data_IF_448939972784
#
_entry.id   IF_448939972784
#
_cell.length_a   1.000
_cell.length_b   1.000
_cell.length_c   1.000
_cell.angle_alpha   90.00
_cell.angle_beta   90.00
_cell.angle_gamma   90.00
#
_symmetry.space_group_name_H-M   'P 1'
#
loop_
_entity.id
_entity.type
_entity.pdbx_description
1 polymer ?
#
# COMPACT_ATOMS: atom_id res chain seq x y z
N UNK A 1 14.55 -31.80 9.78
CA UNK A 1 15.13 -31.42 8.89
C UNK A 1 13.34 -31.47 8.01
N UNK A 2 13.16 -30.06 7.67
CA UNK A 2 13.36 -28.55 7.59
C UNK A 2 12.87 -27.43 7.89
N UNK A 3 13.36 -26.97 8.96
CA UNK A 3 12.72 -25.50 9.68
C UNK A 3 13.25 -24.16 9.06
N UNK A 4 13.99 -23.83 8.10
CA UNK A 4 14.67 -22.96 7.17
C UNK A 4 14.41 -22.39 5.92
N UNK A 5 12.93 -22.61 5.83
CA UNK A 5 12.51 -21.95 4.48
C UNK A 5 11.24 -21.33 4.90
N UNK A 6 11.03 -20.37 5.85
CA UNK A 6 9.73 -19.47 5.89
C UNK A 6 10.26 -18.37 4.81
N UNK A 7 9.86 -18.61 3.59
CA UNK A 7 9.49 -17.55 2.81
C UNK A 7 8.62 -16.49 3.37
N UNK A 8 8.81 -15.14 3.65
CA UNK A 8 8.47 -14.28 4.57
C UNK A 8 7.29 -14.07 4.39
N UNK A 9 6.15 -14.22 5.17
CA UNK A 9 4.92 -14.16 4.62
C UNK A 9 4.41 -12.33 4.40
N UNK A 10 3.06 -12.22 4.29
CA UNK A 10 2.63 -11.18 3.99
C UNK A 10 2.53 -10.56 5.19
N UNK A 11 2.96 -10.25 6.28
CA UNK A 11 3.52 -9.54 7.53
C UNK A 11 5.05 -8.92 7.46
N UNK A 12 5.81 -9.91 6.65
CA UNK A 12 7.07 -9.15 6.51
C UNK A 12 7.05 -8.54 5.11
N UNK A 13 6.35 -8.55 4.11
CA UNK A 13 5.81 -7.58 2.81
C UNK A 13 5.51 -6.93 3.24
N UNK A 14 4.17 -6.56 4.29
CA UNK A 14 3.90 -5.31 4.69
C UNK A 14 4.90 -4.78 5.62
N UNK A 15 5.93 -5.14 6.74
CA UNK A 15 6.83 -4.39 7.06
C UNK A 15 8.00 -3.66 5.91
N UNK A 16 8.42 -4.31 5.21
CA UNK A 16 9.31 -4.09 4.01
C UNK A 16 8.53 -3.02 3.39
N UNK A 17 7.52 -3.20 2.80
CA UNK A 17 6.70 -1.82 2.43
C UNK A 17 6.60 -0.83 3.02
N UNK A 18 6.22 -0.85 4.49
CA UNK A 18 6.76 0.35 5.72
C UNK A 18 7.81 0.78 5.34
N UNK A 19 8.70 0.38 5.95
CA UNK A 19 10.20 0.75 5.88
C UNK A 19 10.64 1.27 4.35
N UNK A 20 10.42 1.05 3.48
CA UNK A 20 10.14 1.61 1.95
C UNK A 20 9.96 3.40 1.79
N UNK A 21 8.61 2.82 2.87
CA UNK A 21 7.58 4.06 2.47
C UNK A 21 8.19 4.98 3.11
N UNK A 22 8.14 4.66 4.49
CA UNK A 22 8.75 5.63 5.81
C UNK A 22 9.76 6.41 5.78
N UNK A 23 11.12 5.72 4.98
CA UNK A 23 11.97 5.95 4.81
C UNK A 23 12.52 7.65 3.89
N UNK A 24 11.53 7.48 2.89
CA UNK A 24 11.80 9.23 2.25
C UNK A 24 10.52 10.00 1.50
N UNK A 25 9.69 11.01 2.21
CA UNK A 25 8.47 11.42 1.46
C UNK A 25 8.52 11.16 0.33
N UNK A 26 9.11 11.37 -0.75
CA UNK A 26 9.21 10.92 -1.82
C UNK A 26 9.08 10.05 -2.28
N UNK A 27 8.80 8.68 -1.66
CA UNK A 27 8.52 7.80 -1.84
C UNK A 27 6.92 7.65 -1.73
N UNK A 28 5.90 8.40 -1.60
CA UNK A 28 4.76 8.98 -1.19
C UNK A 28 4.45 8.21 -3.20
N UNK A 29 4.85 8.74 -4.12
CA UNK A 29 4.64 8.58 -5.55
C UNK A 29 4.59 6.98 -5.82
N UNK A 30 5.51 6.41 -5.16
CA UNK A 30 5.53 5.08 -4.98
C UNK A 30 4.09 4.32 -4.73
N UNK A 31 3.51 4.75 -3.54
CA UNK A 31 2.58 4.45 -2.84
C UNK A 31 1.73 4.68 -3.58
N UNK A 32 1.49 5.84 -4.48
CA UNK A 32 0.04 6.46 -4.85
C UNK A 32 0.01 5.34 -6.26
N UNK A 33 1.29 5.03 -7.06
CA UNK A 33 1.51 4.18 -8.53
C UNK A 33 1.02 2.76 -7.79
N UNK A 34 1.39 2.36 -6.35
CA UNK A 34 0.93 1.02 -5.90
C UNK A 34 -0.37 1.09 -6.16
N UNK A 35 -0.81 1.86 -5.32
CA UNK A 35 -2.63 2.21 -5.11
C UNK A 35 -3.10 1.87 -6.44
N UNK A 36 -2.89 2.63 -7.32
CA UNK A 36 -3.63 3.22 -8.96
C UNK A 36 -3.66 1.99 -9.79
N UNK A 37 -3.00 1.13 -9.34
CA UNK A 37 -2.19 -0.36 -10.00
C UNK A 37 -3.03 -1.46 -9.17
N UNK A 38 -3.20 -1.53 -7.96
CA UNK A 38 -3.67 -2.32 -7.36
C UNK A 38 -5.46 -2.25 -7.74
N UNK A 39 -6.06 -1.50 -8.24
CA UNK A 39 -7.29 -1.10 -8.34
C UNK A 39 -7.28 -1.77 -9.83
N UNK A 40 -6.82 -2.21 -10.44
CA UNK A 40 -6.24 -2.34 -11.94
C UNK A 40 -5.82 -4.12 -11.86
N UNK A 41 -6.97 -4.54 -13.22
CA UNK A 41 -6.33 -6.05 -13.32
C UNK A 41 -5.08 -6.18 -13.15
N UNK A 42 -4.74 -6.42 -12.30
CA UNK A 42 -2.90 -7.25 -11.57
C UNK A 42 -2.70 -8.18 -12.62
N UNK A 43 -3.85 -9.32 -13.57
CA UNK A 43 -3.08 -9.72 -14.56
C UNK A 43 -2.45 -9.33 -15.52
N UNK A 44 -2.89 -7.57 -16.23
CA UNK A 44 -2.17 -6.84 -16.77
C UNK A 44 -1.14 -6.77 -16.89
N UNK A 45 -0.29 -7.24 -17.94
CA UNK A 45 1.49 -7.34 -17.43
C UNK A 45 1.93 -5.71 -17.42
N UNK A 46 1.32 -4.87 -18.23
CA UNK A 46 1.22 -3.79 -18.24
C UNK A 46 1.51 -2.94 -16.32
N UNK A 47 0.57 -3.38 -15.79
CA UNK A 47 0.42 -3.45 -14.39
C UNK A 47 1.19 -3.68 -13.45
N UNK A 48 1.74 -5.12 -13.65
CA UNK A 48 3.03 -5.89 -12.68
C UNK A 48 3.74 -4.72 -13.08
N UNK A 49 4.12 -4.32 -14.41
CA UNK A 49 5.93 -4.00 -14.59
C UNK A 49 5.40 -2.15 -13.66
N UNK A 50 4.34 -1.82 -13.80
CA UNK A 50 4.35 -0.71 -13.07
C UNK A 50 4.86 -0.33 -11.93
N UNK A 51 3.59 -1.35 -10.77
CA UNK A 51 4.58 -1.83 -9.48
C UNK A 51 5.84 -2.11 -9.58
N UNK A 52 6.31 -2.96 -9.99
CA UNK A 52 7.55 -3.46 -9.89
C UNK A 52 8.78 -2.15 -10.04
N UNK A 53 8.33 -1.38 -11.06
CA UNK A 53 8.96 -0.28 -11.59
C UNK A 53 8.70 0.89 -10.18
N UNK A 54 7.77 1.04 -9.71
CA UNK A 54 7.70 2.02 -8.43
C UNK A 54 8.37 1.54 -7.27
N UNK A 55 7.81 -0.30 -6.74
CA UNK A 55 8.67 -0.62 -5.75
C UNK A 55 10.24 -0.65 -5.78
N UNK A 56 10.93 -1.00 -6.88
CA UNK A 56 12.27 -0.94 -7.30
C UNK A 56 13.06 0.67 -6.63
N UNK A 57 12.02 2.01 -7.53
CA UNK A 57 12.63 2.84 -6.85
C UNK A 57 12.50 3.48 -6.17
N UNK A 58 12.10 3.46 -5.11
CA UNK A 58 11.34 3.31 -3.42
C UNK A 58 12.63 2.20 -2.69
N UNK A 59 12.55 1.06 -3.16
CA UNK A 59 13.30 -0.25 -2.31
C UNK A 59 15.07 0.88 -2.78
N UNK A 60 15.35 1.48 -3.78
CA UNK A 60 16.42 1.69 -4.37
C UNK A 60 16.84 2.74 -3.04
N UNK A 61 16.00 3.95 -3.56
CA UNK A 61 16.11 5.05 -2.47
C UNK A 61 16.25 4.69 -0.68
N UNK A 62 15.57 3.38 -0.41
CA UNK A 62 15.65 2.82 1.20
C UNK A 62 16.61 1.89 0.79
N UNK A 63 17.43 1.92 0.14
CA UNK A 63 18.44 1.06 0.22
C UNK A 63 18.23 -0.71 0.56
N UNK A 64 17.12 -1.04 0.26
CA UNK A 64 16.61 -2.26 0.47
C UNK A 64 17.45 -3.32 -0.31
N UNK A 65 17.69 -4.38 0.37
CA UNK A 65 18.28 -5.92 -0.31
C UNK A 65 17.06 -5.92 -0.84
N UNK A 66 17.50 -6.37 -2.38
CA UNK A 66 17.04 -7.48 -3.55
C UNK A 66 15.91 -8.24 -3.09
N UNK A 67 16.72 -9.51 -1.83
CA UNK A 67 15.63 -10.57 -1.87
C UNK A 67 14.39 -10.47 -0.64
N UNK A 68 14.78 -8.60 -0.60
CA UNK A 68 13.66 -7.88 0.29
C UNK A 68 12.72 -7.77 -0.69
N UNK A 69 13.41 -6.65 -1.66
CA UNK A 69 12.53 -6.61 -3.22
C UNK A 69 11.92 -7.22 -3.66
N UNK A 70 12.46 -8.28 -3.77
CA UNK A 70 11.45 -9.45 -4.57
C UNK A 70 11.01 -10.14 -4.10
N UNK A 71 10.72 -10.39 -2.45
CA UNK A 71 9.40 -11.11 -1.26
C UNK A 71 8.77 -10.13 -1.65
N UNK A 72 8.86 -8.29 -1.84
CA UNK A 72 7.63 -7.81 -1.55
C UNK A 72 6.79 -7.91 -2.60
N UNK A 73 7.77 -8.25 -3.55
CA UNK A 73 6.99 -7.96 -5.13
C UNK A 73 6.12 -9.13 -5.33
N UNK A 74 6.72 -10.32 -4.82
CA UNK A 74 5.79 -11.02 -5.11
C UNK A 74 4.64 -11.59 -4.28
N UNK A 75 4.72 -10.44 -3.43
CA UNK A 75 3.20 -10.53 -2.45
C UNK A 75 2.50 -9.43 -2.81
N UNK A 76 2.79 -8.64 -3.54
CA UNK A 76 2.40 -7.27 -4.21
C UNK A 76 1.55 -7.68 -5.74
N UNK A 77 2.42 -8.89 -6.04
CA UNK A 77 1.47 -9.59 -8.04
C UNK A 77 1.08 -10.72 -8.09
N UNK A 78 1.98 -11.75 -7.23
CA UNK A 78 1.33 -13.19 -7.40
C UNK A 78 0.61 -13.52 -6.41
N UNK A 79 0.40 -12.97 -5.06
CA UNK A 79 -0.83 -13.86 -4.49
C UNK A 79 -2.76 -12.84 -4.66
N UNK A 80 -3.44 -13.61 -3.58
CA UNK A 80 -4.72 -13.30 -3.68
C UNK A 80 -4.79 -11.67 -3.69
N UNK A 81 -6.04 -11.04 -4.27
CA UNK A 81 -6.27 -9.49 -3.95
C UNK A 81 -6.62 -9.86 -2.36
N UNK A 82 -7.02 -10.63 -1.76
CA UNK A 82 -7.72 -10.08 0.04
C UNK A 82 -5.70 -9.92 0.60
N UNK A 83 -5.04 -10.79 0.43
CA UNK A 83 -3.86 -10.72 0.88
C UNK A 83 -2.66 -9.15 0.57
N UNK A 84 -3.20 -8.86 -0.52
CA UNK A 84 -2.57 -7.56 -1.27
C UNK A 84 -3.51 -6.55 -0.37
N UNK A 85 -4.78 -6.83 -0.52
CA UNK A 85 -5.47 -5.38 0.40
C UNK A 85 -5.40 -5.63 1.67
N UNK A 86 -5.12 -6.36 2.53
CA UNK A 86 -4.36 -6.69 3.66
C UNK A 86 -2.86 -5.88 4.12
N UNK A 87 -2.19 -6.26 3.04
CA UNK A 87 -0.97 -5.74 3.04
C UNK A 87 -1.31 -4.06 2.83
N UNK A 88 -1.94 -3.44 1.69
CA UNK A 88 -1.53 -2.22 1.42
C UNK A 88 -2.67 -1.55 2.50
N UNK A 89 -3.99 -1.90 2.87
CA UNK A 89 -4.49 -0.99 3.85
C UNK A 89 -3.48 -1.33 5.11
N UNK A 90 -3.35 -2.11 5.91
CA UNK A 90 -2.53 -2.06 7.04
C UNK A 90 -1.21 -1.12 7.18
N UNK A 91 -0.62 -0.94 5.66
CA UNK A 91 0.80 -0.30 5.56
C UNK A 91 0.34 1.44 5.42
N UNK A 92 -0.61 1.76 4.80
CA UNK A 92 -1.00 2.75 5.18
C UNK A 92 -1.90 3.30 6.30
N UNK A 93 -2.33 2.58 6.90
CA UNK A 93 -2.75 2.47 8.54
C UNK A 93 -1.52 2.98 9.10
N UNK A 94 -1.01 2.19 9.13
CA UNK A 94 0.59 2.35 9.61
C UNK A 94 1.17 3.36 9.57
N UNK A 95 1.19 3.80 8.09
CA UNK A 95 2.13 5.42 8.11
C UNK A 95 1.09 6.59 8.16
N UNK A 96 -0.23 6.47 8.48
CA UNK A 96 -1.27 7.36 8.89
C UNK A 96 -1.17 7.63 10.57
N UNK A 97 -0.80 6.87 11.12
CA UNK A 97 -0.60 6.80 12.60
C UNK A 97 1.05 7.17 13.20
N UNK A 98 1.88 7.40 12.29
CA UNK A 98 3.26 7.96 12.14
C UNK A 98 3.45 9.19 12.20
N UNK A 99 3.39 10.21 13.20
CA UNK A 99 3.49 11.58 12.84
C UNK A 99 4.36 12.16 11.23
N UNK A 100 5.70 11.72 10.82
CA UNK A 100 6.56 11.49 10.20
C UNK A 100 6.08 11.33 8.79
N UNK A 101 5.39 10.21 8.75
CA UNK A 101 4.83 10.34 7.19
C UNK A 101 3.21 10.42 7.36
N UNK A 102 2.32 10.60 8.12
CA UNK A 102 1.25 11.15 7.99
C UNK A 102 0.77 12.19 7.07
N UNK A 103 1.33 13.12 6.74
CA UNK A 103 1.37 14.48 6.02
C UNK A 103 1.45 13.61 4.32
N UNK A 104 2.57 12.92 4.43
CA UNK A 104 3.11 12.16 2.84
C UNK A 104 1.73 11.41 2.77
N UNK A 105 1.69 10.58 3.32
CA UNK A 105 0.32 9.70 3.21
C UNK A 105 -1.11 10.01 2.85
N UNK A 106 -1.70 11.07 3.59
CA UNK A 106 -2.47 11.75 3.22
C UNK A 106 -2.48 12.93 2.08
N UNK A 107 -1.65 12.81 1.42
CA UNK A 107 -1.48 13.97 0.50
C UNK A 107 -1.33 12.34 -0.97
N UNK A 108 -0.49 11.28 -0.61
CA UNK A 108 -1.37 10.29 -1.44
C UNK A 108 -2.62 9.81 -1.64
N UNK A 109 -2.73 9.55 -0.21
CA UNK A 109 -4.53 9.28 -0.22
C UNK A 109 -5.43 10.61 -1.18
N UNK A 110 -5.34 11.41 -1.51
CA UNK A 110 -5.89 12.83 -1.71
C UNK A 110 -5.33 12.50 -3.15
N UNK A 111 -4.46 12.12 -3.50
CA UNK A 111 -4.20 12.10 -5.30
C UNK A 111 -4.95 11.22 -5.78
N UNK A 112 -5.50 9.83 -5.04
CA UNK A 112 -6.51 8.83 -5.49
C UNK A 112 -7.73 9.11 -5.39
N UNK A 113 -7.86 9.42 -4.26
CA UNK A 113 -9.35 9.34 -3.38
C UNK A 113 -9.99 11.07 -3.64
N UNK A 114 -9.65 12.05 -4.16
CA UNK A 114 -9.76 13.13 -3.81
C UNK A 114 -9.21 13.95 -2.63
N UNK A 115 -8.72 15.40 -2.27
CA UNK A 115 -8.78 16.08 -0.32
C UNK A 115 -10.70 15.77 -0.18
N UNK A 116 -11.35 16.12 -0.25
CA UNK A 116 -12.96 15.83 0.00
C UNK A 116 -13.28 14.84 0.53
N UNK A 117 -13.00 13.52 -0.32
CA UNK A 117 -13.60 12.35 0.30
C UNK A 117 -12.19 11.34 1.56
N UNK A 118 -11.19 12.18 1.31
CA UNK A 118 -10.25 11.51 2.52
C UNK A 118 -10.39 12.33 3.67
N UNK A 119 -11.13 13.89 3.43
CA UNK A 119 -11.68 14.77 4.70
C UNK A 119 -12.43 14.13 5.24
N UNK A 120 -14.01 13.44 4.23
CA UNK A 120 -15.21 12.87 4.97
C UNK A 120 -14.77 11.62 5.75
N UNK A 121 -14.18 10.84 5.40
CA UNK A 121 -13.74 9.50 5.51
C UNK A 121 -12.83 9.72 6.97
N UNK A 122 -12.01 10.63 7.22
CA UNK A 122 -11.23 10.76 8.71
C UNK A 122 -12.10 11.22 9.13
N UNK A 123 -12.96 12.60 8.82
CA UNK A 123 -14.24 12.57 10.12
C UNK A 123 -15.12 11.53 10.43
N UNK A 124 -15.21 10.60 9.86
CA UNK A 124 -16.02 9.23 10.14
C UNK A 124 -14.86 8.62 10.98
N UNK A 125 -13.70 8.51 10.90
CA UNK A 125 -12.90 7.90 11.52
C UNK A 125 -12.96 8.61 13.18
N UNK A 126 -12.59 9.53 13.40
CA UNK A 126 -12.50 10.86 14.50
C UNK A 126 -13.81 10.85 15.17
N UNK A 127 -14.70 10.74 14.65
CA UNK A 127 -16.37 9.84 15.07
C UNK A 127 -16.73 9.08 15.79
N UNK A 128 -15.45 8.05 15.57
CA UNK A 128 -15.36 6.28 15.79
C UNK A 128 -16.86 5.69 15.23
N UNK A 129 -16.90 6.60 13.89
CA UNK A 129 -17.81 5.81 12.90
C UNK A 129 -17.04 4.39 12.07
N UNK A 130 -15.82 4.10 11.57
CA UNK A 130 -14.93 3.83 11.41
C UNK A 130 -13.92 3.67 12.09
N UNK A 131 -13.32 2.47 12.20
CA UNK A 131 -11.76 2.40 12.44
C UNK A 131 -11.12 2.84 11.72
N UNK A 132 -9.46 3.16 11.78
CA UNK A 132 -8.52 4.00 10.74
C UNK A 132 -8.19 2.79 9.64
N UNK A 133 -7.89 1.62 9.99
CA UNK A 133 -8.17 0.27 8.96
C UNK A 133 -9.80 0.39 7.92
N UNK A 134 -10.38 0.60 8.30
CA UNK A 134 -11.99 0.71 7.92
C UNK A 134 -11.95 2.32 6.62
N UNK A 135 -11.41 3.12 7.44
CA UNK A 135 -11.58 4.00 6.79
C UNK A 135 -10.56 4.46 5.23
N UNK A 136 -9.38 3.46 5.78
CA UNK A 136 -8.56 2.93 4.80
C UNK A 136 -8.64 2.63 3.91
N UNK A 137 -9.84 1.12 3.93
CA UNK A 137 -10.79 0.40 3.08
C UNK A 137 -11.57 1.09 2.13
N UNK A 138 -12.10 1.93 2.35
CA UNK A 138 -13.05 2.19 1.96
C UNK A 138 -13.01 3.90 1.11
N UNK A 139 -11.18 4.23 1.53
CA UNK A 139 -10.60 5.52 0.62
C UNK A 139 -10.04 4.76 -0.63
N UNK A 140 -9.53 3.37 -0.39
CA UNK A 140 -8.94 2.57 -1.23
C UNK A 140 -9.74 1.90 -2.71
N UNK A 141 -10.90 1.34 -1.97
CA UNK A 141 -11.66 0.63 -2.69
C UNK A 141 -13.15 1.22 -2.55
N UNK A 142 -13.61 2.49 -2.68
CA UNK A 142 -14.70 2.92 -3.31
C UNK A 142 -15.94 2.14 -3.84
N UNK A 143 -16.83 1.75 -3.25
CA UNK A 143 -17.99 0.23 -3.86
C UNK A 143 -18.03 0.49 -5.09
N UNK A 144 -17.80 -1.06 -5.30
CA UNK A 144 -17.25 -1.38 -6.81
C UNK A 144 -18.79 -1.53 -7.34
N UNK A 145 -19.89 -0.76 -6.86
CA UNK A 145 -21.25 -0.56 -7.59
C UNK A 145 -21.45 0.21 -8.90
N UNK A 146 -20.06 0.81 -8.93
CA UNK A 146 -20.10 1.07 -10.68
C UNK A 146 -19.21 0.57 -11.84
N UNK A 147 -18.54 -0.37 -11.43
CA UNK A 147 -18.22 -1.54 -12.35
C UNK A 147 -19.52 -2.40 -13.12
N UNK A 148 -20.37 -1.67 -13.77
CA UNK A 148 -21.66 -2.42 -13.96
C UNK A 148 -21.57 -1.92 -16.01
#
# INVERSE_FOLDING_TARGET
MSGENDEKGPLQARSDLIDILSKDPKNTDALVTIIENELKDIKDGDVIDKISAAVASAADRAEMGSKARDNLLFWLTETSPDARQMIMVQTIEHLLQDPECRKATLSALAKVSSKENVKLVLDWHDRGILTLNQAVFVLLYPDSSKLG
#
